data_IF_401677952943
#
_entry.id   IF_401677952943
#
_cell.length_a   1.000
_cell.length_b   1.000
_cell.length_c   1.000
_cell.angle_alpha   90.00
_cell.angle_beta   90.00
_cell.angle_gamma   90.00
#
_symmetry.space_group_name_H-M   'P 1'
#
loop_
_entity.id
_entity.type
_entity.pdbx_description
1 polymer ?
#
# COMPACT_ATOMS: atom_id res chain seq x y z
N UNK A 1 -16.51 13.00 -9.35
CA UNK A 1 -15.37 12.23 -8.61
C UNK A 1 -15.57 10.50 -9.33
N UNK A 2 -14.23 10.11 -9.47
CA UNK A 2 -14.75 8.75 -10.74
C UNK A 2 -13.79 8.14 -9.71
N UNK A 3 -13.29 8.23 -8.79
CA UNK A 3 -11.79 7.28 -7.99
C UNK A 3 -12.33 7.95 -6.85
N UNK A 4 -12.11 6.52 -5.69
CA UNK A 4 -11.65 7.06 -4.21
C UNK A 4 -10.21 6.28 -3.79
N UNK A 5 -9.51 6.02 -4.64
CA UNK A 5 -8.48 4.80 -4.01
C UNK A 5 -7.77 5.30 -5.42
N UNK A 6 -6.37 5.29 -4.56
CA UNK A 6 -4.87 5.10 -6.05
C UNK A 6 -4.13 3.49 -5.41
N UNK A 7 -4.13 2.58 -6.72
CA UNK A 7 -3.64 1.90 -6.34
C UNK A 7 -1.87 1.77 -6.97
N UNK A 8 -0.52 2.26 -6.72
CA UNK A 8 0.24 2.02 -8.01
C UNK A 8 0.70 0.94 -7.04
N UNK A 9 2.14 0.47 -8.00
CA UNK A 9 3.18 -0.43 -7.47
C UNK A 9 3.70 -0.29 -6.18
N UNK A 10 4.32 -1.13 -5.71
CA UNK A 10 5.18 -0.74 -4.50
C UNK A 10 6.19 -0.50 -4.82
N UNK A 11 6.91 -0.33 -5.24
CA UNK A 11 8.53 -0.03 -6.32
C UNK A 11 8.04 1.65 -6.15
N UNK A 12 7.43 1.82 -6.57
CA UNK A 12 7.29 3.70 -6.91
C UNK A 12 6.35 4.22 -5.98
N UNK A 13 6.05 3.78 -4.70
CA UNK A 13 5.14 4.17 -3.44
C UNK A 13 6.29 4.58 -2.20
N UNK A 14 6.45 6.04 -2.52
CA UNK A 14 7.03 6.59 -0.88
C UNK A 14 6.50 6.98 -0.01
N UNK A 15 6.83 7.92 0.94
CA UNK A 15 6.12 8.65 1.99
C UNK A 15 5.38 10.05 1.31
N UNK A 16 6.10 10.74 0.48
CA UNK A 16 5.09 11.79 -0.18
C UNK A 16 4.01 11.31 -1.46
N UNK A 17 4.15 10.39 -2.06
CA UNK A 17 3.03 9.36 -2.23
C UNK A 17 2.03 9.40 -1.47
N UNK A 18 2.37 8.44 -0.56
CA UNK A 18 1.12 8.41 0.81
C UNK A 18 0.48 9.82 0.77
N UNK A 19 1.02 10.35 1.50
CA UNK A 19 0.86 11.60 2.26
C UNK A 19 -0.29 12.73 0.80
N UNK A 20 0.29 12.61 0.08
CA UNK A 20 -0.63 13.22 -1.01
C UNK A 20 -1.78 12.41 -1.31
N UNK A 21 -1.81 11.24 -1.23
CA UNK A 21 -3.43 10.60 -1.34
C UNK A 21 -4.24 10.76 -0.58
N UNK A 22 -3.48 10.51 0.92
CA UNK A 22 -4.31 10.77 2.40
C UNK A 22 -5.19 12.57 2.36
N UNK A 23 -4.41 13.53 1.77
CA UNK A 23 -4.24 14.98 2.08
C UNK A 23 -5.48 15.02 0.58
N UNK A 24 -5.62 13.86 0.02
CA UNK A 24 -6.65 14.49 -1.02
C UNK A 24 -7.91 13.51 -0.78
N UNK A 25 -8.01 13.24 0.55
CA UNK A 25 -9.50 12.46 1.19
C UNK A 25 -8.84 10.78 1.04
N UNK A 26 -8.60 10.12 0.39
CA UNK A 26 -8.23 8.93 -0.69
C UNK A 26 -7.37 8.04 -0.02
N UNK A 27 -7.83 7.11 -0.62
CA UNK A 27 -6.82 5.79 0.32
C UNK A 27 -5.56 5.04 -0.86
N UNK A 28 -4.90 4.65 -0.39
CA UNK A 28 -3.89 3.89 -1.44
C UNK A 28 -3.16 2.53 -1.04
N UNK A 29 -3.62 1.57 -1.77
CA UNK A 29 -3.47 0.14 -1.89
C UNK A 29 -2.35 -0.19 -2.94
N UNK A 30 -1.53 -1.02 -2.43
CA UNK A 30 -0.11 -1.31 -3.35
C UNK A 30 -0.48 -2.46 -3.71
N UNK A 31 0.04 -2.83 -4.93
CA UNK A 31 0.45 -4.11 -5.96
C UNK A 31 2.08 -4.49 -6.38
N UNK A 32 2.16 -5.59 -6.58
CA UNK A 32 1.89 -7.00 -6.02
C UNK A 32 3.08 -6.94 -4.84
N UNK A 33 2.76 -7.18 -3.55
CA UNK A 33 3.66 -7.09 -2.26
C UNK A 33 3.78 -8.62 -1.94
N UNK A 34 4.80 -9.22 -2.09
CA UNK A 34 4.29 -10.89 -1.78
C UNK A 34 6.05 -10.81 -0.49
N UNK A 35 6.89 -9.88 -0.91
CA UNK A 35 8.21 -10.19 0.59
C UNK A 35 8.17 -9.42 1.48
N UNK A 36 8.24 -10.21 2.44
CA UNK A 36 7.66 -9.74 3.83
C UNK A 36 8.34 -8.85 4.37
N UNK A 37 9.25 -8.27 3.86
CA UNK A 37 10.23 -7.06 4.09
C UNK A 37 9.43 -5.89 3.33
N UNK A 38 9.23 -6.11 2.09
CA UNK A 38 8.34 -5.44 1.22
C UNK A 38 6.96 -5.21 2.13
N UNK A 39 6.72 -6.09 2.53
CA UNK A 39 5.28 -5.81 3.23
C UNK A 39 5.01 -4.75 4.29
N UNK A 40 6.52 -5.20 5.37
CA UNK A 40 6.81 -3.93 6.32
C UNK A 40 7.37 -3.06 6.18
N UNK A 41 7.96 -2.53 5.07
CA UNK A 41 7.88 -1.65 4.38
C UNK A 41 6.52 -0.65 4.15
N UNK A 42 5.96 -1.07 3.49
CA UNK A 42 4.59 -0.25 2.49
C UNK A 42 3.40 -0.31 4.10
N UNK A 43 3.77 -1.10 5.30
CA UNK A 43 2.77 -0.62 6.15
C UNK A 43 3.50 0.24 7.20
N UNK A 44 4.69 0.02 7.29
CA UNK A 44 5.56 1.54 8.16
C UNK A 44 5.73 2.27 7.21
N UNK A 45 5.33 3.05 5.63
CA UNK A 45 4.92 4.18 5.04
C UNK A 45 3.08 4.78 5.30
N UNK A 46 2.54 3.64 5.95
CA UNK A 46 0.90 3.94 5.82
C UNK A 46 -0.05 3.75 5.04
N UNK A 47 0.24 2.49 4.29
CA UNK A 47 -0.67 2.31 2.89
C UNK A 47 -2.17 1.95 3.56
N UNK A 48 -3.15 2.37 3.12
CA UNK A 48 -4.04 1.42 3.21
C UNK A 48 -4.44 0.13 3.08
N UNK A 49 -3.93 -1.02 2.19
CA UNK A 49 -3.87 -1.79 1.96
C UNK A 49 -2.88 -2.92 0.82
N UNK A 50 -2.51 -3.22 1.24
CA UNK A 50 -1.34 -4.49 0.39
C UNK A 50 -2.42 -5.94 -0.43
N UNK A 51 -2.36 -5.90 -1.88
CA UNK A 51 -2.19 -6.67 -2.74
C UNK A 51 -1.25 -7.61 -2.65
N UNK A 52 -1.26 -9.21 -2.47
CA UNK A 52 -0.58 -9.75 -2.74
C UNK A 52 -1.19 -11.29 -3.29
N UNK A 53 -0.21 -12.14 -3.32
CA UNK A 53 -0.24 -13.20 -3.83
C UNK A 53 -0.66 -14.37 -2.97
N UNK A 54 0.49 -13.98 -1.57
CA UNK A 54 0.22 -14.81 -0.07
C UNK A 54 -0.45 -14.12 0.45
N UNK A 55 -1.96 -14.32 0.67
CA UNK A 55 -2.38 -13.75 1.96
C UNK A 55 -1.87 -13.89 3.28
N UNK A 56 -1.56 -15.44 3.42
CA UNK A 56 -0.93 -16.08 4.70
C UNK A 56 0.53 -15.23 5.08
N UNK A 57 0.64 -14.56 4.84
CA UNK A 57 2.19 -13.61 5.06
C UNK A 57 1.73 -12.74 5.78
N UNK A 58 0.54 -12.00 5.63
CA UNK A 58 -0.38 -10.93 6.56
C UNK A 58 -0.78 -11.60 7.91
N UNK A 59 -1.75 -12.74 7.89
CA UNK A 59 -1.79 -12.92 9.31
C UNK A 59 -0.68 -13.70 10.23
N UNK A 60 0.20 -14.19 10.23
CA UNK A 60 0.98 -14.65 10.95
C UNK A 60 1.69 -13.70 11.67
N UNK A 61 0.98 -13.26 13.11
CA UNK A 61 1.49 -12.27 13.94
C UNK A 61 2.95 -13.36 14.53
#
# INVERSE_FOLDING_TARGET
QWADQINPQHTVTDQALVDRVHQLGMTINVWTVDEPGAIRKMAALGVDGIITDYPQTLTQR
#
